data_IF_643026833839
#
_entry.id   IF_643026833839
#
_cell.length_a   1.000
_cell.length_b   1.000
_cell.length_c   1.000
_cell.angle_alpha   90.00
_cell.angle_beta   90.00
_cell.angle_gamma   90.00
#
_symmetry.space_group_name_H-M   'P 1'
#
loop_
_entity.id
_entity.type
_entity.pdbx_description
1 polymer ?
#
# COMPACT_ATOMS: atom_id res chain seq x y z
N UNK A 1 -16.07 12.01 10.37
CA UNK A 1 -15.07 10.80 11.06
C UNK A 1 -15.35 10.12 9.76
N UNK A 2 -16.27 9.98 9.04
CA UNK A 2 -16.01 8.88 7.71
C UNK A 2 -15.00 8.67 6.61
N UNK A 3 -14.52 9.74 6.09
CA UNK A 3 -13.17 10.19 5.86
C UNK A 3 -12.13 9.32 6.33
N UNK A 4 -11.59 9.00 7.70
CA UNK A 4 -10.63 8.53 8.50
C UNK A 4 -11.07 6.86 8.39
N UNK A 5 -12.28 6.41 8.42
CA UNK A 5 -12.52 5.32 8.69
C UNK A 5 -12.72 4.29 7.34
N UNK A 6 -12.60 5.14 6.24
CA UNK A 6 -12.81 4.41 4.66
C UNK A 6 -11.16 4.37 4.34
N UNK A 7 -10.22 5.44 5.00
CA UNK A 7 -8.57 5.34 4.75
C UNK A 7 -8.14 4.35 5.77
N UNK A 8 -8.74 4.55 6.81
CA UNK A 8 -7.97 2.99 7.81
C UNK A 8 -8.89 1.50 7.28
N UNK A 9 -9.90 1.68 6.77
CA UNK A 9 -10.30 0.11 5.75
C UNK A 9 -9.52 -0.06 4.89
N UNK A 10 -9.56 0.85 3.54
CA UNK A 10 -8.84 0.78 2.15
C UNK A 10 -7.13 0.27 2.68
N UNK A 11 -6.35 0.69 3.78
CA UNK A 11 -5.11 0.51 4.53
C UNK A 11 -5.31 -0.90 4.89
N UNK A 12 -6.04 -1.50 5.56
CA UNK A 12 -6.37 -2.81 6.23
C UNK A 12 -6.41 -3.79 5.41
N UNK A 13 -7.11 -3.02 4.18
CA UNK A 13 -7.74 -4.09 3.13
C UNK A 13 -6.15 -4.21 2.32
N UNK A 14 -5.36 -3.26 1.51
CA UNK A 14 -4.15 -3.37 1.34
C UNK A 14 -2.99 -4.03 1.91
N UNK A 15 -3.11 -4.20 2.92
CA UNK A 15 -2.31 -5.14 3.98
C UNK A 15 -2.21 -6.11 4.01
N UNK A 16 -3.67 -6.34 3.90
CA UNK A 16 -4.32 -8.26 4.00
C UNK A 16 -3.64 -8.53 1.98
N UNK A 17 -4.20 -7.90 1.23
CA UNK A 17 -4.08 -8.08 -0.12
C UNK A 17 -1.82 -8.50 -0.37
N UNK A 18 -1.55 -7.00 0.16
CA UNK A 18 0.07 -7.43 0.58
C UNK A 18 0.57 -8.63 1.26
N UNK A 19 0.26 -9.13 2.22
CA UNK A 19 -0.05 -10.46 2.68
C UNK A 19 -0.11 -11.80 2.44
N UNK A 20 -1.27 -11.66 1.09
CA UNK A 20 -1.67 -12.94 0.55
C UNK A 20 -0.71 -13.16 -0.94
N UNK A 21 -0.32 -11.83 -1.46
CA UNK A 21 0.61 -11.63 -2.53
C UNK A 21 2.21 -12.62 -1.80
N UNK A 22 2.58 -12.27 -0.97
CA UNK A 22 3.74 -12.79 -0.47
C UNK A 22 3.69 -13.89 -0.46
N UNK A 23 2.65 -14.60 0.68
CA UNK A 23 2.47 -16.19 0.30
C UNK A 23 2.38 -16.71 -0.62
N UNK A 24 1.57 -15.87 -1.72
CA UNK A 24 1.77 -16.86 -3.22
C UNK A 24 3.12 -16.53 -3.75
N UNK A 25 3.89 -15.85 -3.67
CA UNK A 25 5.02 -15.43 -4.19
C UNK A 25 6.15 -16.84 -3.37
N UNK A 26 6.06 -16.45 -1.83
CA UNK A 26 6.66 -17.80 -1.06
C UNK A 26 6.45 -19.57 -1.68
N UNK A 27 5.06 -19.72 -2.27
CA UNK A 27 4.97 -20.82 -2.60
C UNK A 27 5.50 -21.24 -4.39
N UNK A 28 5.61 -20.17 -4.72
CA UNK A 28 5.82 -19.87 -6.46
C UNK A 28 7.02 -20.19 -6.08
N UNK A 29 8.00 -19.81 -5.48
CA UNK A 29 9.76 -20.11 -4.92
C UNK A 29 9.82 -21.31 -4.60
N UNK A 30 9.24 -22.00 -4.27
CA UNK A 30 9.14 -23.68 -3.48
C UNK A 30 8.93 -24.55 -4.82
N UNK A 31 8.13 -23.63 -5.80
CA UNK A 31 7.99 -24.47 -6.99
C UNK A 31 9.06 -25.12 -7.66
N UNK A 32 9.90 -25.11 -7.59
CA UNK A 32 11.07 -25.33 -8.09
C UNK A 32 11.09 -26.11 -9.64
N UNK A 33 11.23 -25.12 -10.84
CA UNK A 33 10.67 -25.38 -11.92
C UNK A 33 12.27 -26.37 -12.27
N UNK A 34 11.99 -27.52 -13.01
CA UNK A 34 13.32 -28.15 -13.83
C UNK A 34 14.02 -27.24 -14.97
N UNK A 35 13.65 -26.83 -15.40
CA UNK A 35 13.88 -25.97 -16.57
C UNK A 35 14.45 -24.69 -15.80
N UNK A 36 16.03 -24.14 -16.66
CA UNK A 36 16.39 -22.96 -16.35
C UNK A 36 16.06 -21.66 -16.73
N UNK A 37 15.23 -22.15 -17.52
CA UNK A 37 14.46 -20.71 -18.73
C UNK A 37 13.16 -20.12 -17.69
N UNK A 38 12.40 -21.25 -17.11
CA UNK A 38 10.97 -21.29 -16.30
C UNK A 38 11.62 -20.30 -14.78
N UNK A 39 12.63 -21.15 -14.63
CA UNK A 39 13.27 -20.83 -13.19
C UNK A 39 13.98 -19.03 -12.98
N UNK A 40 14.59 -18.75 -14.30
CA UNK A 40 14.81 -17.50 -14.67
C UNK A 40 13.63 -16.45 -14.60
N UNK A 41 12.75 -16.57 -15.54
CA UNK A 41 11.39 -15.89 -15.66
C UNK A 41 10.76 -16.31 -14.32
N UNK A 42 10.30 -16.94 -13.48
CA UNK A 42 10.00 -16.86 -12.12
C UNK A 42 10.52 -15.89 -11.12
N UNK A 43 12.08 -16.50 -11.39
CA UNK A 43 13.14 -15.21 -10.41
C UNK A 43 12.57 -13.85 -10.40
N UNK A 44 12.67 -13.23 -11.99
CA UNK A 44 12.03 -12.10 -12.09
C UNK A 44 10.41 -11.66 -12.04
N UNK A 45 10.14 -12.66 -11.96
CA UNK A 45 8.53 -12.47 -11.75
C UNK A 45 7.84 -12.26 -9.91
N UNK A 46 9.33 -12.80 -9.32
CA UNK A 46 9.08 -12.73 -7.70
C UNK A 46 9.66 -11.09 -7.17
N UNK A 47 10.84 -11.04 -7.77
CA UNK A 47 11.65 -9.65 -7.62
C UNK A 47 10.91 -8.55 -8.01
N UNK A 48 10.15 -9.17 -9.15
CA UNK A 48 9.29 -7.48 -9.55
C UNK A 48 8.06 -7.15 -8.76
N UNK A 49 7.49 -8.27 -8.16
CA UNK A 49 6.39 -8.61 -7.14
C UNK A 49 6.53 -8.32 -6.05
N UNK A 50 8.04 -8.60 -5.42
CA UNK A 50 8.89 -7.54 -3.86
C UNK A 50 8.67 -6.28 -4.34
N UNK A 51 9.33 -5.74 -5.25
CA UNK A 51 9.51 -4.37 -5.76
C UNK A 51 8.15 -3.83 -5.38
N UNK A 52 7.17 -4.33 -6.06
CA UNK A 52 5.81 -3.30 -6.28
C UNK A 52 4.79 -3.42 -4.38
N UNK A 53 5.41 -4.69 -4.01
CA UNK A 53 4.86 -4.25 -2.43
C UNK A 53 5.82 -3.55 -1.77
N UNK A 54 6.71 -3.52 -1.71
CA UNK A 54 7.71 -2.77 -0.95
C UNK A 54 7.03 -1.19 -1.19
N UNK A 55 6.81 -0.35 -2.61
CA UNK A 55 6.41 0.93 -3.30
C UNK A 55 4.44 1.12 -2.59
N UNK A 56 4.65 -0.14 -2.91
CA UNK A 56 2.94 0.07 -2.37
C UNK A 56 2.82 0.39 0.07
N UNK A 57 3.81 -0.20 0.56
CA UNK A 57 4.11 -0.38 1.38
C UNK A 57 4.71 1.55 2.42
N UNK A 58 5.87 2.37 1.28
CA UNK A 58 6.08 3.24 1.37
C UNK A 58 4.77 4.19 1.16
N UNK A 59 4.20 3.77 -0.40
CA UNK A 59 2.61 4.66 -0.48
C UNK A 59 2.21 4.69 1.03
N UNK A 60 1.74 3.77 1.78
CA UNK A 60 0.41 3.17 2.52
C UNK A 60 1.38 4.37 3.55
N UNK A 61 3.04 4.19 3.95
CA UNK A 61 3.08 5.40 5.04
C UNK A 61 3.27 6.39 4.30
N UNK A 62 3.76 7.18 3.90
CA UNK A 62 2.75 8.60 2.97
C UNK A 62 1.71 8.75 3.07
N UNK A 63 0.86 7.68 2.84
CA UNK A 63 -0.72 8.34 3.12
C UNK A 63 -0.60 8.67 4.61
N UNK A 64 -0.61 7.67 5.17
CA UNK A 64 -0.71 7.90 6.63
C UNK A 64 0.23 8.61 7.25
N UNK A 65 1.28 9.26 7.03
CA UNK A 65 2.18 10.68 7.65
C UNK A 65 1.36 12.01 6.76
N UNK A 66 0.58 12.05 5.91
CA UNK A 66 -0.71 12.78 5.27
C UNK A 66 -1.92 12.99 6.07
N UNK A 67 -2.07 11.51 6.53
CA UNK A 67 -3.04 12.05 7.44
C UNK A 67 -3.25 12.43 9.19
N UNK A 68 -1.95 12.55 9.81
CA UNK A 68 -1.58 12.78 10.72
C UNK A 68 -1.23 14.56 10.21
N UNK A 69 -0.75 15.26 9.29
CA UNK A 69 -0.86 16.24 9.04
C UNK A 69 -2.06 17.20 8.71
N UNK A 70 -2.78 17.66 9.83
CA UNK A 70 -4.22 17.96 9.70
C UNK A 70 -3.85 19.11 8.65
N UNK A 71 -5.11 19.82 7.87
CA UNK A 71 -4.67 20.55 7.44
C UNK A 71 -5.83 21.67 8.74
N UNK A 72 -5.16 22.37 9.35
CA UNK A 72 -5.47 23.50 10.60
C UNK A 72 -5.89 24.79 9.97
N UNK A 73 -5.54 24.67 8.60
CA UNK A 73 -5.83 25.83 7.93
C UNK A 73 -7.21 26.32 7.46
N UNK A 74 -7.93 25.42 7.67
CA UNK A 74 -9.47 25.30 7.36
C UNK A 74 -10.51 25.54 8.00
N UNK A 75 -10.09 26.21 9.41
CA UNK A 75 -10.98 26.42 10.42
C UNK A 75 -11.17 27.93 10.55
N UNK A 76 -9.83 28.94 10.15
CA UNK A 76 -10.24 30.33 10.07
C UNK A 76 -10.80 31.17 8.97
N UNK A 77 -11.61 31.59 8.87
CA UNK A 77 -12.41 32.61 7.82
C UNK A 77 -14.20 32.61 8.30
N UNK A 78 -14.56 32.81 9.64
CA UNK A 78 -15.66 33.02 10.45
C UNK A 78 -15.75 34.80 9.80
N UNK A 79 -16.53 34.66 8.52
CA UNK A 79 -17.03 35.77 7.87
C UNK A 79 -17.86 37.25 9.01
N UNK A 80 -16.94 38.23 9.04
CA UNK A 80 -17.66 39.28 9.85
C UNK A 80 -18.84 39.71 9.04
N UNK A 81 -20.19 39.81 10.00
CA UNK A 81 -20.90 40.10 9.52
C UNK A 81 -20.70 41.33 9.70
N UNK A 82 -20.65 42.66 8.43
CA UNK A 82 -20.87 43.87 8.72
C UNK A 82 -22.39 43.90 8.89
N UNK A 83 -22.33 44.90 9.72
CA UNK A 83 -23.89 45.03 10.34
C UNK A 83 -24.38 46.31 9.15
#
# INVERSE_FOLDING_TARGET
MALRSLASHSTAQLRRLIGQIQAELDALEQLSATDADAQTKLAYACARLHDGMEAIEDALASLRALQQVRPVSLRSRRSPRLA
#
